data_IF_922657361330
#
_entry.id   IF_922657361330
#
_cell.length_a   1.000
_cell.length_b   1.000
_cell.length_c   1.000
_cell.angle_alpha   90.00
_cell.angle_beta   90.00
_cell.angle_gamma   90.00
#
_symmetry.space_group_name_H-M   'P 1'
#
loop_
_entity.id
_entity.type
_entity.pdbx_description
1 polymer ?
#
# COMPACT_ATOMS: atom_id res chain seq x y z
N UNK A 1 23.92 19.25 -18.65
CA UNK A 1 23.10 18.08 -18.60
C UNK A 1 23.91 16.66 -18.31
N UNK A 2 23.94 16.70 -17.43
CA UNK A 2 24.53 16.22 -16.37
C UNK A 2 24.23 14.47 -16.94
N UNK A 3 25.71 13.04 -16.84
CA UNK A 3 25.33 11.79 -17.05
C UNK A 3 24.60 11.14 -16.10
N UNK A 4 23.92 11.66 -14.61
CA UNK A 4 23.47 11.50 -13.68
C UNK A 4 22.22 11.20 -14.05
N UNK A 5 21.58 12.07 -14.60
CA UNK A 5 19.84 11.75 -15.11
C UNK A 5 20.13 11.13 -15.97
N UNK A 6 20.80 10.69 -16.48
CA UNK A 6 20.64 9.58 -17.65
C UNK A 6 20.38 8.28 -16.94
N UNK A 7 20.99 8.42 -15.72
CA UNK A 7 21.46 6.69 -14.82
C UNK A 7 19.70 6.29 -13.87
N UNK A 8 18.84 7.38 -14.09
CA UNK A 8 17.51 7.22 -13.18
C UNK A 8 16.41 6.35 -13.74
N UNK A 9 17.07 6.06 -14.94
CA UNK A 9 15.72 5.40 -15.87
C UNK A 9 16.06 3.83 -16.15
N UNK A 10 17.15 3.40 -15.48
CA UNK A 10 17.47 2.06 -16.13
C UNK A 10 17.14 0.94 -14.66
N UNK A 11 15.95 0.64 -14.96
CA UNK A 11 15.26 -0.35 -14.30
C UNK A 11 15.98 -1.73 -13.70
N UNK A 12 15.82 -2.41 -12.92
CA UNK A 12 16.16 -3.61 -13.24
C UNK A 12 15.39 -4.77 -13.09
N UNK A 13 15.90 -5.81 -13.95
CA UNK A 13 15.13 -7.26 -13.62
C UNK A 13 15.23 -7.82 -12.39
N UNK A 14 13.97 -8.72 -12.24
CA UNK A 14 13.69 -9.27 -10.52
C UNK A 14 12.82 -10.36 -10.81
N UNK A 15 12.48 -11.21 -10.43
CA UNK A 15 11.88 -12.73 -9.88
C UNK A 15 10.97 -12.25 -9.07
N UNK A 16 9.55 -12.05 -9.09
CA UNK A 16 8.18 -12.30 -8.31
C UNK A 16 7.63 -13.57 -7.84
N UNK A 17 7.12 -13.98 -7.08
CA UNK A 17 6.43 -15.01 -6.77
C UNK A 17 4.94 -14.36 -7.05
N UNK A 18 4.49 -14.84 -7.91
CA UNK A 18 2.37 -14.47 -8.08
C UNK A 18 1.70 -15.84 -7.61
N UNK A 19 0.82 -15.30 -7.49
CA UNK A 19 -0.47 -16.19 -7.07
C UNK A 19 -0.82 -17.10 -7.92
N UNK A 20 -0.73 -18.69 -8.23
CA UNK A 20 -0.85 -19.36 -9.33
C UNK A 20 -2.33 -19.42 -9.52
N UNK A 21 -2.55 -19.32 -10.72
CA UNK A 21 -4.36 -18.81 -11.47
C UNK A 21 -4.95 -20.50 -11.66
N UNK A 22 -4.85 -21.67 -10.14
CA UNK A 22 -5.61 -23.19 -10.24
C UNK A 22 -7.11 -22.79 -10.49
N UNK A 23 -7.89 -23.62 -11.15
CA UNK A 23 -9.09 -23.71 -11.53
C UNK A 23 -9.60 -23.78 -9.99
N UNK A 24 -9.19 -24.22 -8.80
CA UNK A 24 -10.10 -24.68 -7.57
C UNK A 24 -9.94 -23.20 -6.89
N UNK A 25 -9.56 -21.87 -7.85
CA UNK A 25 -9.90 -21.08 -7.22
C UNK A 25 -10.85 -20.22 -7.62
N UNK A 26 -11.61 -20.74 -8.76
CA UNK A 26 -12.90 -20.03 -9.36
C UNK A 26 -13.96 -20.61 -8.01
N UNK A 27 -13.61 -22.15 -7.71
CA UNK A 27 -14.81 -22.41 -6.50
C UNK A 27 -14.71 -22.12 -5.32
N UNK A 28 -13.47 -21.94 -4.72
CA UNK A 28 -12.36 -22.00 -3.36
C UNK A 28 -11.71 -21.03 -3.44
N UNK A 29 -12.05 -19.73 -2.64
CA UNK A 29 -11.03 -17.98 -2.49
C UNK A 29 -9.83 -18.94 -1.89
N UNK A 30 -8.91 -18.39 -2.35
CA UNK A 30 -7.57 -18.54 -1.98
C UNK A 30 -7.70 -17.58 -0.48
N UNK A 31 -6.88 -18.85 1.11
CA UNK A 31 -7.02 -18.40 2.25
C UNK A 31 -5.50 -18.91 3.02
N UNK A 32 -4.97 -18.28 3.82
CA UNK A 32 -3.79 -18.42 4.76
C UNK A 32 -4.10 -17.87 6.03
N UNK A 33 -3.83 -19.27 7.10
CA UNK A 33 -4.69 -18.87 8.40
C UNK A 33 -3.26 -18.20 9.28
N UNK A 34 -3.41 -17.47 9.80
CA UNK A 34 -2.76 -16.42 10.63
C UNK A 34 -2.65 -17.15 12.39
N UNK A 35 -3.13 -18.22 12.19
CA UNK A 35 -3.64 -18.71 14.11
C UNK A 35 -2.85 -20.40 14.17
N UNK A 36 -2.63 -20.40 15.21
CA UNK A 36 -2.40 -21.93 15.66
C UNK A 36 -3.39 -22.92 15.07
N UNK A 37 -3.23 -23.74 13.86
CA UNK A 37 -4.33 -24.94 14.14
C UNK A 37 -3.91 -25.60 14.93
N UNK A 38 -4.68 -26.54 15.48
CA UNK A 38 -4.59 -27.79 15.97
C UNK A 38 -4.28 -29.18 15.23
N UNK A 39 -3.33 -29.46 15.85
CA UNK A 39 -2.39 -30.82 14.86
C UNK A 39 -3.76 -31.95 14.32
N UNK A 40 -5.23 -32.41 14.92
CA UNK A 40 -5.63 -33.40 15.15
C UNK A 40 -6.83 -33.08 14.11
N UNK A 41 -6.88 -31.46 13.37
CA UNK A 41 -8.23 -31.03 12.60
C UNK A 41 -8.23 -31.39 11.50
N UNK A 42 -6.57 -31.40 10.84
CA UNK A 42 -7.01 -32.19 9.20
C UNK A 42 -7.24 -30.72 8.69
N UNK A 43 -7.20 -29.28 9.17
CA UNK A 43 -7.11 -28.42 8.42
C UNK A 43 -5.26 -27.75 7.73
N UNK A 44 -5.74 -27.47 6.52
CA UNK A 44 -4.23 -26.94 5.95
C UNK A 44 -3.95 -25.82 6.45
N UNK A 45 -3.14 -24.65 6.91
CA UNK A 45 -2.65 -23.80 6.88
C UNK A 45 -3.21 -22.59 5.63
N UNK A 46 -2.92 -23.56 4.62
CA UNK A 46 -3.02 -21.88 3.17
C UNK A 46 -3.64 -23.32 2.58
N UNK A 47 -4.38 -22.74 1.66
CA UNK A 47 -4.93 -22.97 -0.20
C UNK A 47 -4.08 -22.48 -1.61
N UNK A 48 -2.82 -21.34 -0.55
CA UNK A 48 -2.11 -20.35 -1.93
C UNK A 48 -0.97 -21.32 -2.06
N UNK A 49 -0.81 -21.16 -3.54
CA UNK A 49 -0.04 -21.58 -4.47
C UNK A 49 0.95 -20.68 -5.31
N UNK A 50 2.18 -20.56 -5.74
CA UNK A 50 2.42 -19.57 -6.23
C UNK A 50 3.61 -20.27 -7.22
N UNK A 51 3.36 -19.36 -8.61
CA UNK A 51 3.99 -19.48 -9.49
C UNK A 51 5.14 -18.21 -9.72
N UNK A 52 6.63 -19.02 -10.34
CA UNK A 52 7.74 -17.74 -10.05
C UNK A 52 7.86 -17.52 -11.56
N UNK A 53 7.84 -15.72 -11.56
CA UNK A 53 7.75 -15.27 -12.67
C UNK A 53 8.74 -14.09 -12.39
N UNK A 54 9.64 -14.53 -13.59
CA UNK A 54 11.31 -13.85 -14.33
C UNK A 54 11.29 -13.12 -14.83
N UNK A 55 12.37 -11.79 -15.32
CA UNK A 55 12.33 -10.81 -16.11
C UNK A 55 11.61 -9.66 -15.62
N UNK A 56 10.72 -9.61 -14.47
CA UNK A 56 9.63 -8.53 -14.04
C UNK A 56 10.57 -7.13 -14.09
N UNK A 57 10.64 -6.28 -14.93
CA UNK A 57 11.22 -4.76 -14.55
C UNK A 57 10.86 -4.33 -13.65
N UNK A 58 11.47 -3.92 -13.10
CA UNK A 58 11.50 -2.50 -11.75
C UNK A 58 11.83 -1.33 -11.78
N UNK A 59 11.21 -0.53 -12.12
CA UNK A 59 11.61 0.73 -11.90
C UNK A 59 11.56 1.85 -11.37
N UNK A 60 12.51 3.03 -10.45
CA UNK A 60 12.22 3.91 -10.23
C UNK A 60 11.48 4.73 -10.68
N UNK A 61 10.38 5.85 -9.88
CA UNK A 61 9.21 5.98 -10.38
C UNK A 61 9.40 7.89 -9.95
N UNK A 62 10.84 8.16 -8.95
CA UNK A 62 11.44 9.49 -8.87
C UNK A 62 11.24 10.20 -9.89
N UNK A 63 10.76 11.16 -9.81
CA UNK A 63 11.03 13.23 -11.40
C UNK A 63 9.52 12.11 -12.11
N UNK A 64 8.39 11.14 -11.83
CA UNK A 64 7.71 10.78 -12.44
C UNK A 64 6.35 10.59 -11.93
N UNK A 65 6.70 11.41 -10.59
CA UNK A 65 5.37 10.65 -9.96
C UNK A 65 3.91 11.05 -10.08
N UNK A 66 4.05 12.32 -11.06
CA UNK A 66 3.01 12.65 -11.50
C UNK A 66 2.10 11.86 -13.10
N UNK A 67 3.05 11.51 -13.15
CA UNK A 67 2.47 9.91 -14.06
C UNK A 67 1.52 8.97 -13.73
N UNK A 68 1.21 9.05 -12.25
CA UNK A 68 0.89 8.06 -11.61
C UNK A 68 -0.33 8.14 -10.68
N UNK A 69 -1.86 7.72 -11.62
CA UNK A 69 -3.14 8.01 -11.02
C UNK A 69 -3.84 7.02 -10.51
N UNK A 70 -4.59 7.44 -9.40
CA UNK A 70 -5.25 6.02 -8.77
C UNK A 70 -6.86 5.05 -9.65
N UNK A 71 -7.20 5.88 -10.50
CA UNK A 71 -7.79 5.58 -11.44
C UNK A 71 -7.43 4.57 -12.52
N UNK A 72 -6.37 4.37 -12.39
CA UNK A 72 -5.39 3.84 -13.76
C UNK A 72 -4.51 2.68 -13.17
N UNK A 73 -3.60 3.18 -11.80
CA UNK A 73 -2.43 2.38 -11.62
C UNK A 73 -3.13 1.78 -9.94
N UNK A 74 -3.88 2.36 -9.45
CA UNK A 74 -4.48 1.73 -8.44
C UNK A 74 -3.74 2.82 -7.34
N UNK A 75 -3.04 3.53 -7.51
CA UNK A 75 -2.74 4.65 -6.24
C UNK A 75 -1.98 5.33 -7.09
N UNK A 76 -1.53 6.79 -6.51
CA UNK A 76 -1.36 8.41 -6.75
C UNK A 76 -0.62 8.55 -5.95
N UNK A 77 0.86 9.26 -5.83
CA UNK A 77 1.53 10.39 -5.44
C UNK A 77 0.78 11.38 -4.86
N UNK A 78 0.84 12.02 -3.77
CA UNK A 78 0.40 13.22 -3.06
C UNK A 78 1.00 14.22 -2.70
N UNK A 79 1.94 15.50 -3.50
CA UNK A 79 2.63 16.37 -2.38
C UNK A 79 1.79 17.09 -1.30
N UNK A 80 2.01 16.75 0.44
CA UNK A 80 1.60 17.35 0.78
C UNK A 80 2.05 17.66 1.95
N UNK A 81 2.31 18.09 2.52
CA UNK A 81 2.81 19.09 3.39
C UNK A 81 2.28 19.17 4.91
N UNK A 82 2.57 18.53 6.14
CA UNK A 82 1.44 18.37 7.09
C UNK A 82 1.89 19.40 8.22
N UNK A 83 0.69 20.25 8.53
CA UNK A 83 0.74 20.89 9.83
C UNK A 83 1.32 19.79 11.37
N UNK A 84 0.72 18.62 11.26
CA UNK A 84 1.38 18.06 12.54
C UNK A 84 2.86 17.53 12.34
N UNK A 85 3.51 18.26 13.60
CA UNK A 85 5.14 17.68 13.89
C UNK A 85 5.35 16.61 14.53
N UNK A 86 6.36 16.07 14.30
CA UNK A 86 6.80 14.64 14.56
C UNK A 86 6.74 14.54 16.45
N UNK A 87 6.52 15.38 17.05
CA UNK A 87 6.32 15.35 18.83
C UNK A 87 4.58 15.16 18.71
N UNK A 88 3.70 15.04 17.94
CA UNK A 88 2.51 15.21 17.88
C UNK A 88 1.79 14.12 17.79
N UNK A 89 3.21 12.96 17.01
CA UNK A 89 2.59 11.62 16.65
C UNK A 89 3.28 10.75 17.85
N UNK A 90 3.25 11.44 18.58
CA UNK A 90 3.81 10.63 20.05
C UNK A 90 2.51 10.22 20.70
N UNK A 91 1.47 11.44 20.54
CA UNK A 91 0.08 11.68 21.29
C UNK A 91 -1.02 11.34 20.21
N UNK A 92 -2.10 10.07 20.74
CA UNK A 92 -2.69 9.48 19.61
C UNK A 92 -4.07 10.64 19.89
N UNK A 93 -4.22 11.13 20.90
CA UNK A 93 -5.34 12.41 20.84
C UNK A 93 -4.78 13.55 19.67
N UNK A 94 -3.52 13.83 19.59
CA UNK A 94 -3.42 14.81 18.97
C UNK A 94 -3.35 14.71 17.16
N UNK A 95 -2.94 13.04 17.15
CA UNK A 95 -3.63 12.87 15.75
C UNK A 95 -4.33 12.69 15.55
N UNK A 96 -5.61 12.13 16.20
CA UNK A 96 -6.94 12.54 15.92
C UNK A 96 -7.00 13.91 15.60
N UNK A 97 -7.03 14.48 16.52
CA UNK A 97 -7.83 16.19 16.53
C UNK A 97 -7.21 17.10 15.08
N UNK A 98 -5.88 16.82 15.12
CA UNK A 98 -4.88 17.78 13.92
C UNK A 98 -5.05 16.92 12.63
N UNK A 99 -4.05 15.09 12.27
CA UNK A 99 -3.81 15.01 11.46
C UNK A 99 -5.08 13.97 10.70
N UNK A 100 -5.96 13.34 10.94
CA UNK A 100 -7.07 13.02 10.80
C UNK A 100 -8.00 14.03 9.94
N UNK A 101 -8.48 14.71 10.32
CA UNK A 101 -8.98 16.11 9.50
C UNK A 101 -8.62 16.70 8.44
N UNK A 102 -6.97 16.96 8.75
CA UNK A 102 -5.92 17.17 7.64
C UNK A 102 -5.84 16.25 6.66
N UNK A 103 -5.63 14.91 6.60
CA UNK A 103 -5.82 13.56 6.27
C UNK A 103 -6.99 13.49 5.06
N UNK A 104 -8.23 13.52 6.12
CA UNK A 104 -9.58 13.27 5.54
C UNK A 104 -10.17 14.74 4.28
N UNK A 105 -9.84 15.79 4.68
CA UNK A 105 -9.41 16.75 3.27
C UNK A 105 -8.61 16.33 2.10
N UNK A 106 -7.19 16.03 2.62
CA UNK A 106 -6.48 15.61 1.69
C UNK A 106 -6.95 14.89 0.59
N UNK A 107 -7.48 13.83 1.33
CA UNK A 107 -8.37 12.47 0.83
C UNK A 107 -9.46 12.50 -0.19
N UNK A 108 -10.44 13.69 0.07
CA UNK A 108 -11.43 13.96 0.15
C UNK A 108 -11.27 14.77 -1.25
N UNK A 109 -10.46 15.79 -1.34
CA UNK A 109 -9.68 16.53 -2.29
C UNK A 109 -9.18 15.90 -3.68
N UNK A 110 -8.47 14.71 -3.12
CA UNK A 110 -7.78 14.01 -3.98
C UNK A 110 -8.41 13.21 -5.02
N UNK A 111 -9.20 12.70 -4.51
CA UNK A 111 -10.23 11.17 -5.11
C UNK A 111 -11.42 11.73 -5.23
N UNK A 112 -12.10 13.09 -5.30
CA UNK A 112 -13.23 13.58 -5.09
C UNK A 112 -14.39 12.88 -4.14
N UNK A 113 -13.60 12.32 -3.26
CA UNK A 113 -14.72 11.22 -2.61
C UNK A 113 -15.47 12.20 -1.66
N UNK A 114 -16.65 11.77 -1.78
CA UNK A 114 -17.68 12.79 -0.69
C UNK A 114 -17.69 12.87 0.48
N UNK A 115 -17.71 11.29 0.73
CA UNK A 115 -16.97 11.31 2.66
C UNK A 115 -15.39 10.41 2.75
N UNK A 116 -14.85 10.50 3.21
CA UNK A 116 -13.37 9.69 4.13
C UNK A 116 -13.83 9.64 5.68
N UNK A 117 -13.05 8.25 5.71
CA UNK A 117 -12.83 8.05 7.45
C UNK A 117 -11.75 7.48 7.67
N UNK A 118 -10.71 7.65 8.29
CA UNK A 118 -9.52 7.20 8.82
C UNK A 118 -9.89 6.44 9.92
N UNK A 119 -9.72 5.14 9.81
CA UNK A 119 -9.88 3.98 10.74
C UNK A 119 -8.70 3.66 12.01
N UNK A 120 -8.18 3.57 11.21
CA UNK A 120 -6.82 3.31 12.23
C UNK A 120 -5.54 4.20 11.60
N UNK A 121 -4.61 4.23 12.34
CA UNK A 121 -3.42 4.74 11.97
C UNK A 121 -2.15 3.66 12.78
N UNK A 122 -0.88 3.96 12.09
CA UNK A 122 0.10 2.97 13.05
C UNK A 122 1.40 4.63 12.54
N UNK A 123 1.96 4.42 13.94
CA UNK A 123 2.89 5.43 14.14
C UNK A 123 4.32 4.86 14.28
N UNK A 124 5.14 4.92 13.49
CA UNK A 124 6.44 4.57 13.21
C UNK A 124 7.64 5.61 13.14
N UNK A 125 8.48 5.12 13.63
CA UNK A 125 9.65 5.89 13.34
C UNK A 125 10.04 6.72 12.02
N UNK A 126 10.09 5.67 10.67
CA UNK A 126 10.45 6.08 9.44
C UNK A 126 9.15 6.65 8.76
N UNK A 127 7.93 6.37 8.62
CA UNK A 127 6.96 7.04 8.68
C UNK A 127 5.45 6.51 9.55
N UNK A 128 4.38 7.46 8.96
CA UNK A 128 2.84 6.95 9.28
C UNK A 128 2.17 6.37 7.80
N UNK A 129 1.54 5.05 8.39
CA UNK A 129 0.02 4.79 7.37
C UNK A 129 -0.91 4.92 8.12
N UNK A 130 -1.83 5.68 7.05
CA UNK A 130 -2.94 5.23 7.21
C UNK A 130 -3.73 4.82 6.79
N UNK A 131 -4.70 3.77 7.19
CA UNK A 131 -6.28 2.99 6.69
C UNK A 131 -7.13 3.78 6.19
N UNK A 132 -7.53 3.62 4.94
CA UNK A 132 -8.60 4.86 5.08
C UNK A 132 -9.44 3.85 4.06
N UNK A 133 -11.05 4.12 4.45
CA UNK A 133 -12.23 3.16 3.48
C UNK A 133 -12.88 4.63 3.08
N UNK A 134 -13.40 4.33 1.91
CA UNK A 134 -13.87 5.44 1.08
C UNK A 134 -15.28 5.02 0.64
N UNK A 135 -16.66 5.69 0.37
CA UNK A 135 -17.84 5.22 0.38
C UNK A 135 -18.25 6.26 -0.45
#
# INVERSE_FOLDING_TARGET
MDDDEKKSLQGFNSSFFYLSRLPRYETEKPFYVNFPIPEKSGISHSNLSHDLYEDILIRDIRGNEDKFDIDTHGFQLVHHTTSTSNVDFENDSLIRSKYYPEMEQLVMRSLGASKVFVFEHTVSHLHLLLNVIFG
#
